data_IF_591775596575
#
_entry.id   IF_591775596575
#
_cell.length_a   1.000
_cell.length_b   1.000
_cell.length_c   1.000
_cell.angle_alpha   90.00
_cell.angle_beta   90.00
_cell.angle_gamma   90.00
#
_symmetry.space_group_name_H-M   'P 1'
#
loop_
_entity.id
_entity.type
_entity.pdbx_description
1 polymer ?
#
# COMPACT_ATOMS: atom_id res chain seq x y z
N UNK A 1 4.41 -25.71 4.22
CA UNK A 1 5.16 -25.25 5.47
C UNK A 1 6.39 -25.67 4.84
N UNK A 2 6.97 -25.50 3.75
CA UNK A 2 8.73 -25.45 3.95
C UNK A 2 9.06 -24.25 2.67
N UNK A 3 10.06 -23.06 3.21
CA UNK A 3 10.50 -22.21 2.61
C UNK A 3 11.88 -21.61 3.51
N UNK A 4 12.62 -22.19 3.43
CA UNK A 4 14.23 -21.66 3.14
C UNK A 4 14.60 -22.91 2.33
N UNK A 5 15.25 -21.78 1.37
CA UNK A 5 15.98 -22.18 0.42
C UNK A 5 16.90 -20.76 -0.85
N UNK A 6 17.84 -20.36 0.00
CA UNK A 6 19.18 -20.07 -1.17
C UNK A 6 20.03 -19.45 -0.44
N UNK A 7 21.30 -19.71 -0.22
CA UNK A 7 22.02 -19.34 0.24
C UNK A 7 23.00 -19.93 -1.16
N UNK A 8 23.80 -19.27 -2.15
CA UNK A 8 25.13 -19.72 -2.83
C UNK A 8 25.44 -18.22 -2.70
N UNK A 9 26.61 -18.56 -1.95
CA UNK A 9 27.65 -17.63 -1.35
C UNK A 9 28.81 -18.35 -2.73
N UNK A 10 29.08 -17.62 -3.76
CA UNK A 10 30.52 -17.90 -4.48
C UNK A 10 31.19 -17.77 -4.49
N UNK A 11 31.60 -18.97 -4.16
CA UNK A 11 33.44 -18.43 -3.21
C UNK A 11 34.12 -18.55 -4.98
N UNK A 12 34.87 -17.71 -5.41
CA UNK A 12 35.76 -17.29 -6.47
C UNK A 12 36.84 -16.24 -5.69
N UNK A 13 37.33 -16.64 -5.05
CA UNK A 13 38.78 -15.75 -4.52
C UNK A 13 40.16 -16.61 -4.15
N UNK A 14 41.31 -16.85 -5.39
CA UNK A 14 42.29 -17.33 -4.84
C UNK A 14 42.76 -16.52 -4.00
N UNK A 15 43.19 -16.63 -2.93
CA UNK A 15 44.55 -15.32 -2.33
C UNK A 15 44.96 -15.75 -1.34
N UNK A 16 46.59 -16.45 -0.61
CA UNK A 16 46.86 -16.76 0.76
C UNK A 16 47.32 -14.98 1.34
N UNK A 17 46.95 -15.40 2.61
CA UNK A 17 47.34 -13.96 3.34
C UNK A 17 47.07 -14.41 4.83
N UNK A 18 48.24 -14.79 5.47
CA UNK A 18 47.97 -15.00 7.35
C UNK A 18 47.34 -13.47 7.54
N UNK A 19 46.43 -13.57 8.30
CA UNK A 19 46.36 -12.13 9.05
C UNK A 19 44.72 -12.53 10.38
N UNK A 20 45.10 -11.84 11.22
CA UNK A 20 44.66 -12.15 12.53
C UNK A 20 42.76 -12.18 12.62
N UNK A 21 42.20 -12.79 13.53
CA UNK A 21 40.66 -13.12 13.14
C UNK A 21 39.86 -11.76 13.54
N UNK A 22 39.00 -11.08 13.10
CA UNK A 22 37.81 -10.12 13.49
C UNK A 22 36.78 -11.46 12.52
N UNK A 23 35.71 -11.59 13.65
CA UNK A 23 34.79 -12.26 13.52
C UNK A 23 33.70 -11.23 12.75
N UNK A 24 33.77 -11.31 11.38
CA UNK A 24 32.99 -10.92 10.30
C UNK A 24 31.82 -11.59 11.06
N UNK A 25 30.28 -10.94 11.72
CA UNK A 25 29.55 -11.08 11.97
C UNK A 25 28.86 -10.52 10.88
N UNK A 26 28.05 -11.79 9.80
CA UNK A 26 27.14 -11.41 8.82
C UNK A 26 25.95 -11.43 9.32
N UNK A 27 25.56 -9.87 9.70
CA UNK A 27 24.60 -9.89 9.65
C UNK A 27 23.92 -10.08 8.32
N UNK A 28 23.14 -10.83 8.91
CA UNK A 28 21.97 -11.67 7.69
C UNK A 28 21.28 -10.63 7.48
N UNK A 29 20.97 -9.89 6.89
CA UNK A 29 19.72 -8.89 5.97
C UNK A 29 19.25 -9.92 5.50
N UNK A 30 17.81 -10.27 6.03
CA UNK A 30 16.92 -10.62 5.21
C UNK A 30 16.15 -10.24 4.22
N UNK A 31 16.66 -10.21 3.30
CA UNK A 31 16.19 -9.23 1.89
C UNK A 31 14.66 -10.23 1.52
N UNK A 32 14.22 -9.16 1.65
CA UNK A 32 12.05 -8.84 1.47
C UNK A 32 12.23 -9.21 0.11
N UNK A 33 11.46 -10.33 0.06
CA UNK A 33 10.81 -10.74 -1.07
C UNK A 33 9.55 -11.80 -0.89
N UNK A 34 8.80 -10.66 -1.89
CA UNK A 34 7.27 -10.76 -1.53
C UNK A 34 6.93 -12.00 -2.32
N UNK A 35 7.30 -12.52 -3.97
CA UNK A 35 7.08 -13.29 -4.73
C UNK A 35 6.48 -14.67 -4.08
N UNK A 36 7.34 -15.57 -3.35
CA UNK A 36 6.63 -16.53 -2.67
C UNK A 36 5.37 -16.56 -1.85
N UNK A 37 5.21 -15.48 -1.16
CA UNK A 37 3.99 -15.03 -0.47
C UNK A 37 2.91 -14.29 -1.00
N UNK A 38 2.53 -14.10 -2.65
CA UNK A 38 1.89 -13.64 -2.86
C UNK A 38 0.27 -14.51 -2.29
N UNK A 39 0.25 -15.32 -2.49
CA UNK A 39 -1.00 -16.06 -2.17
C UNK A 39 -1.49 -15.78 -0.92
N UNK A 40 -0.56 -15.27 0.18
CA UNK A 40 -1.02 -15.04 1.44
C UNK A 40 -1.21 -13.76 1.41
N UNK A 41 -0.85 -12.92 0.55
CA UNK A 41 -0.93 -11.29 0.48
C UNK A 41 -2.29 -11.14 -0.36
N UNK A 42 -2.72 -11.81 -1.51
CA UNK A 42 -4.18 -11.94 -1.44
C UNK A 42 -5.13 -12.11 -0.86
N UNK A 43 -4.80 -13.62 -0.15
CA UNK A 43 -5.56 -14.36 0.99
C UNK A 43 -6.15 -13.06 2.03
N UNK A 44 -5.07 -12.59 2.22
CA UNK A 44 -5.19 -10.76 3.10
C UNK A 44 -5.87 -10.10 2.37
N UNK A 45 -6.08 -9.23 1.55
CA UNK A 45 -6.94 -8.89 0.64
C UNK A 45 -7.76 -9.47 0.81
N UNK A 46 -8.55 -10.73 0.26
CA UNK A 46 -10.00 -11.15 0.69
C UNK A 46 -10.19 -11.25 1.71
N UNK A 47 -9.46 -10.73 2.74
CA UNK A 47 -9.95 -11.10 4.23
C UNK A 47 -10.66 -9.77 4.37
N UNK A 48 -9.83 -8.46 3.82
CA UNK A 48 -10.25 -7.21 3.69
C UNK A 48 -11.66 -6.80 2.92
N UNK A 49 -11.80 -8.01 2.03
CA UNK A 49 -13.00 -7.56 1.32
C UNK A 49 -14.40 -8.30 2.18
N UNK A 50 -13.53 -9.58 2.83
CA UNK A 50 -14.55 -10.17 3.77
C UNK A 50 -15.25 -9.21 4.90
N UNK A 51 -14.32 -8.60 5.65
CA UNK A 51 -14.53 -7.39 6.67
C UNK A 51 -15.25 -6.36 6.12
N UNK A 52 -14.93 -6.30 5.21
CA UNK A 52 -16.32 -5.04 5.03
C UNK A 52 -17.39 -5.40 4.86
N UNK A 53 -17.35 -6.17 4.16
CA UNK A 53 -18.89 -6.76 3.24
C UNK A 53 -20.03 -7.28 4.90
N UNK A 54 -18.64 -7.96 5.89
CA UNK A 54 -19.68 -8.30 6.95
C UNK A 54 -19.79 -7.13 7.39
N UNK A 55 -19.21 -5.81 7.44
CA UNK A 55 -19.96 -4.88 8.70
C UNK A 55 -21.26 -4.27 7.58
N UNK A 56 -20.98 -4.29 6.30
CA UNK A 56 -22.08 -3.70 5.54
C UNK A 56 -23.01 -4.47 5.94
N UNK A 57 -22.92 -5.60 5.59
CA UNK A 57 -24.23 -6.75 5.57
C UNK A 57 -25.01 -6.40 7.17
N UNK A 58 -23.65 -5.98 8.43
CA UNK A 58 -24.41 -6.03 9.31
C UNK A 58 -25.30 -4.62 9.62
N UNK A 59 -24.66 -3.79 8.66
CA UNK A 59 -25.41 -2.36 9.21
C UNK A 59 -27.31 -2.81 7.91
N UNK A 60 -27.06 -3.49 7.07
CA UNK A 60 -28.23 -3.37 6.02
C UNK A 60 -29.25 -4.44 7.19
N UNK A 61 -29.11 -5.00 8.02
CA UNK A 61 -29.88 -5.42 9.01
C UNK A 61 -30.32 -4.94 9.88
N UNK A 62 -29.41 -4.08 10.43
CA UNK A 62 -29.67 -3.34 11.66
C UNK A 62 -30.77 -1.77 11.53
N UNK A 63 -30.27 -1.54 10.46
CA UNK A 63 -30.30 -0.12 10.04
C UNK A 63 -31.67 -0.03 9.32
N UNK A 64 -32.51 0.65 9.32
CA UNK A 64 -33.33 1.03 8.09
C UNK A 64 -32.86 1.88 6.48
N UNK A 65 -32.88 1.80 5.39
CA UNK A 65 -32.40 2.15 4.64
C UNK A 65 -32.67 4.43 5.26
N UNK A 66 -31.81 5.43 4.89
CA UNK A 66 -31.61 6.33 4.86
C UNK A 66 -31.74 6.71 6.39
N UNK A 67 -32.10 5.99 7.32
CA UNK A 67 -31.89 6.03 8.57
C UNK A 67 -30.81 5.88 9.57
N UNK A 68 -30.12 6.47 10.66
CA UNK A 68 -29.32 5.91 11.84
C UNK A 68 -30.17 6.01 12.94
N UNK A 69 -28.05 5.20 13.18
CA UNK A 69 -28.18 5.58 15.07
C UNK A 69 -27.53 6.10 15.67
N UNK A 70 -27.19 7.08 16.49
CA UNK A 70 -26.55 8.17 17.44
C UNK A 70 -25.57 7.08 18.12
N UNK A 71 -24.50 7.41 18.13
CA UNK A 71 -23.63 6.64 18.55
C UNK A 71 -22.82 7.63 19.73
N UNK A 72 -22.63 8.86 19.27
CA UNK A 72 -21.96 9.84 20.10
C UNK A 72 -22.96 11.48 19.94
N UNK A 73 -22.08 12.45 20.25
CA UNK A 73 -22.54 13.57 19.69
C UNK A 73 -21.85 14.18 18.22
N UNK A 74 -20.66 12.96 17.85
CA UNK A 74 -20.52 13.95 16.57
C UNK A 74 -20.36 12.75 15.73
N UNK A 75 -21.08 11.45 15.97
CA UNK A 75 -20.93 10.24 15.32
C UNK A 75 -21.81 9.48 15.30
N UNK A 76 -22.19 8.87 14.17
CA UNK A 76 -23.80 8.20 13.66
C UNK A 76 -23.16 6.58 12.93
N UNK A 77 -23.83 6.19 13.08
CA UNK A 77 -23.98 4.71 12.22
C UNK A 77 -25.28 4.78 11.37
N UNK A 78 -24.89 4.77 10.27
CA UNK A 78 -26.32 5.25 8.89
C UNK A 78 -26.20 3.93 8.09
N UNK A 79 -27.17 4.06 7.53
CA UNK A 79 -27.68 3.43 6.19
C UNK A 79 -27.76 4.30 4.92
N UNK A 80 -26.75 4.46 4.47
CA UNK A 80 -26.70 5.33 2.90
C UNK A 80 -26.18 4.66 2.02
N UNK A 81 -27.10 5.07 0.83
CA UNK A 81 -26.43 4.00 -0.64
C UNK A 81 -25.89 5.57 -1.46
N UNK A 82 -24.64 5.22 -1.53
CA UNK A 82 -23.99 6.53 -2.02
C UNK A 82 -24.02 5.90 -3.85
N UNK A 83 -24.63 6.11 -4.89
CA UNK A 83 -24.51 5.81 -6.50
C UNK A 83 -23.04 6.10 -7.32
N UNK A 84 -22.35 7.51 -6.35
CA UNK A 84 -21.53 8.07 -6.75
C UNK A 84 -21.82 9.96 -6.85
N UNK A 85 -22.39 9.90 -5.58
CA UNK A 85 -23.15 11.79 -6.06
C UNK A 85 -22.00 12.28 -6.25
N UNK A 86 -20.67 12.29 -5.95
CA UNK A 86 -19.51 13.02 -5.84
C UNK A 86 -19.61 13.88 -7.81
N UNK A 87 -20.04 12.98 -8.63
CA UNK A 87 -20.15 13.05 -9.80
C UNK A 87 -21.56 13.33 -10.48
N UNK A 88 -22.54 13.27 -9.75
CA UNK A 88 -23.59 13.83 -9.87
C UNK A 88 -23.96 14.77 -10.77
N UNK A 89 -23.46 15.87 -11.17
CA UNK A 89 -23.20 16.99 -12.13
C UNK A 89 -22.72 16.61 -13.72
N UNK A 90 -22.73 15.40 -13.68
CA UNK A 90 -22.74 14.61 -14.76
C UNK A 90 -24.00 13.64 -15.39
N UNK A 91 -24.98 13.37 -14.30
CA UNK A 91 -25.75 12.37 -14.24
C UNK A 91 -26.87 12.39 -14.93
N UNK A 92 -27.12 13.64 -15.58
CA UNK A 92 -28.11 13.27 -16.19
C UNK A 92 -28.75 12.43 -17.27
N UNK A 93 -27.63 11.41 -17.06
CA UNK A 93 -27.73 10.43 -18.21
C UNK A 93 -27.32 9.03 -17.54
N UNK A 94 -28.57 8.88 -17.11
CA UNK A 94 -28.69 7.32 -16.98
C UNK A 94 -28.00 6.66 -15.74
N UNK A 95 -26.91 6.57 -14.36
CA UNK A 95 -26.06 5.96 -13.83
C UNK A 95 -25.11 5.13 -14.15
N UNK A 96 -24.18 5.50 -15.35
CA UNK A 96 -22.93 5.46 -15.97
C UNK A 96 -22.11 5.43 -15.14
N UNK A 97 -21.88 5.84 -13.88
CA UNK A 97 -21.04 6.24 -13.09
C UNK A 97 -21.13 4.76 -11.90
N UNK A 98 -22.03 4.03 -12.30
CA UNK A 98 -21.51 2.21 -11.53
C UNK A 98 -21.00 1.79 -11.93
N UNK A 99 -20.89 1.73 -13.80
CA UNK A 99 -20.26 0.94 -14.49
C UNK A 99 -18.68 1.63 -14.34
N UNK A 100 -18.50 2.69 -14.58
CA UNK A 100 -17.46 3.55 -14.62
C UNK A 100 -16.49 2.55 -13.20
N UNK A 101 -17.00 3.02 -11.98
CA UNK A 101 -16.24 2.76 -10.73
C UNK A 101 -16.41 1.31 -10.41
N UNK A 102 -17.39 0.57 -11.18
CA UNK A 102 -16.46 -1.09 -11.38
C UNK A 102 -15.56 -1.38 -12.43
N UNK A 103 -15.70 -0.45 -13.46
CA UNK A 103 -14.36 -1.00 -14.17
C UNK A 103 -13.11 -0.69 -13.66
N UNK A 104 -13.23 1.00 -13.21
CA UNK A 104 -11.92 1.59 -12.43
C UNK A 104 -11.45 0.60 -11.25
N UNK A 105 -12.46 0.05 -10.47
CA UNK A 105 -12.12 -0.89 -9.29
C UNK A 105 -11.06 -2.16 -9.58
N UNK A 106 -12.43 -2.56 -10.82
CA UNK A 106 -11.27 -3.77 -11.20
C UNK A 106 -9.91 -3.72 -11.95
N UNK A 107 -9.82 -2.59 -12.64
CA UNK A 107 -8.67 -1.98 -13.21
C UNK A 107 -7.68 -2.11 -12.24
N UNK A 108 -8.12 -1.10 -11.62
CA UNK A 108 -7.00 -0.81 -10.47
C UNK A 108 -6.42 -2.14 -9.35
N UNK A 109 -7.36 -2.66 -9.44
CA UNK A 109 -7.28 -4.04 -8.18
C UNK A 109 -6.31 -5.42 -9.44
N UNK A 110 -6.34 -5.52 -10.86
CA UNK A 110 -6.02 -6.16 -11.40
C UNK A 110 -4.60 -5.79 -11.70
N UNK A 111 -3.94 -4.67 -11.72
CA UNK A 111 -3.23 -3.46 -12.10
C UNK A 111 -2.02 -4.16 -10.45
N UNK A 112 -2.62 -3.94 -10.10
CA UNK A 112 -1.82 -3.85 -8.08
C UNK A 112 -1.49 -5.13 -7.89
N UNK A 113 -2.78 -6.12 -8.08
CA UNK A 113 -2.11 -7.75 -8.18
C UNK A 113 -1.47 -8.12 -8.92
N UNK A 114 -1.17 -7.63 -10.35
CA UNK A 114 -0.41 -7.99 -11.16
C UNK A 114 1.13 -7.39 -10.63
N UNK A 115 1.02 -6.46 -10.03
CA UNK A 115 2.39 -5.86 -9.69
C UNK A 115 3.02 -6.28 -8.36
N UNK A 116 1.70 -6.79 -7.11
CA UNK A 116 2.24 -7.34 -6.14
C UNK A 116 2.91 -8.86 -6.68
N UNK A 117 2.34 -9.63 -7.61
CA UNK A 117 2.64 -10.87 -8.34
C UNK A 117 4.19 -10.49 -9.14
N UNK A 118 4.18 -9.64 -9.51
CA UNK A 118 6.07 -9.23 -10.03
C UNK A 118 6.84 -8.89 -9.25
N UNK A 119 6.31 -8.44 -7.64
CA UNK A 119 7.33 -8.51 -6.85
C UNK A 119 7.15 -6.66 -5.85
N UNK A 120 7.03 -6.52 -5.22
CA UNK A 120 6.78 -5.27 -4.39
C UNK A 120 8.29 -5.01 -3.75
N UNK A 121 9.03 -3.70 -3.53
CA UNK A 121 10.22 -3.05 -2.87
C UNK A 121 10.25 -3.24 -1.55
N UNK A 122 9.10 -2.95 -0.57
CA UNK A 122 9.38 -3.24 0.43
C UNK A 122 7.37 -3.80 1.29
N UNK A 123 7.58 -4.20 2.60
CA UNK A 123 6.76 -3.98 3.59
C UNK A 123 5.54 -3.13 3.35
N UNK A 124 5.61 -1.58 3.45
CA UNK A 124 4.91 -0.67 3.41
C UNK A 124 4.13 -0.63 2.11
N UNK A 125 4.56 -1.00 0.77
CA UNK A 125 4.15 -1.22 -0.12
C UNK A 125 3.70 -2.02 -0.52
N UNK A 126 3.73 -3.37 0.31
CA UNK A 126 2.66 -4.64 0.14
C UNK A 126 1.82 -4.67 1.06
N UNK A 127 1.75 -3.63 2.09
CA UNK A 127 0.82 -3.62 2.64
C UNK A 127 -0.29 -2.83 2.47
N UNK A 128 0.65 -1.22 1.20
CA UNK A 128 -0.76 -0.68 0.66
C UNK A 128 -1.36 -1.45 -0.08
N UNK A 129 -0.94 -2.12 -1.09
CA UNK A 129 -1.71 -2.77 -2.47
C UNK A 129 -2.50 -3.85 -1.64
N UNK A 130 -2.40 -4.36 -0.48
CA UNK A 130 -3.40 -5.34 -0.13
C UNK A 130 -4.37 -4.46 0.55
N UNK A 131 -4.32 -3.53 0.81
CA UNK A 131 -5.04 -2.48 1.38
C UNK A 131 -5.62 -2.08 0.24
N UNK A 132 -5.27 -1.00 -0.67
CA UNK A 132 -5.86 -0.89 -2.02
C UNK A 132 -6.82 -1.84 -2.89
N UNK A 133 -6.28 -2.88 -2.82
CA UNK A 133 -7.09 -4.19 -3.77
C UNK A 133 -8.51 -4.26 -2.42
N UNK A 134 -8.05 -4.58 -1.61
CA UNK A 134 -9.22 -4.77 -0.47
C UNK A 134 -10.70 -4.29 -0.61
N UNK A 135 -10.10 -2.45 -0.23
CA UNK A 135 -10.77 -1.56 -0.52
C UNK A 135 -11.67 -0.98 -1.68
N UNK A 136 -11.02 -1.40 -3.34
CA UNK A 136 -11.69 -1.03 -4.03
C UNK A 136 -12.21 -2.24 -4.76
N UNK A 137 -12.49 -3.79 -3.85
CA UNK A 137 -13.11 -4.57 -4.56
C UNK A 137 -14.18 -4.78 -3.31
N UNK A 138 -14.53 -4.82 -2.16
CA UNK A 138 -15.54 -4.27 -0.92
C UNK A 138 -16.54 -3.56 -1.64
N UNK A 139 -15.82 -2.04 -2.35
CA UNK A 139 -16.74 -1.27 -3.04
C UNK A 139 -17.69 -1.89 -4.77
N UNK A 140 -16.55 -2.68 -5.19
CA UNK A 140 -17.00 -3.03 -6.55
C UNK A 140 -18.37 -4.19 -5.73
N UNK A 141 -18.02 -5.02 -5.15
CA UNK A 141 -19.28 -5.85 -4.80
C UNK A 141 -20.03 -5.67 -4.73
N UNK A 142 -20.71 -4.26 -3.65
CA UNK A 142 -21.61 -3.43 -3.71
C UNK A 142 -22.11 -2.84 -5.22
N UNK A 143 -21.34 -2.37 -5.69
CA UNK A 143 -22.41 -1.84 -7.13
C UNK A 143 -22.72 -3.24 -7.86
N UNK A 144 -22.30 -3.85 -7.90
CA UNK A 144 -22.26 -5.96 -8.46
C UNK A 144 -24.06 -5.66 -8.16
N UNK A 145 -24.09 -5.46 -6.45
CA UNK A 145 -24.53 -6.32 -6.11
C UNK A 145 -25.95 -5.83 -6.04
N UNK A 146 -26.05 -4.54 -5.23
CA UNK A 146 -27.50 -3.69 -5.48
C UNK A 146 -26.83 -2.28 -5.80
N UNK A 147 -26.16 -1.60 -6.82
CA UNK A 147 -25.82 -0.85 -7.86
C UNK A 147 -25.55 0.36 -6.87
N UNK A 148 -25.00 0.49 -5.80
CA UNK A 148 -24.54 1.65 -5.24
C UNK A 148 -23.72 1.17 -3.96
N UNK A 149 -22.89 2.04 -3.29
CA UNK A 149 -22.19 1.41 -2.08
C UNK A 149 -22.97 1.70 -0.92
N UNK A 150 -22.48 0.68 0.08
CA UNK A 150 -23.22 0.96 1.27
C UNK A 150 -21.90 1.96 2.44
N UNK A 151 -22.63 2.80 2.80
CA UNK A 151 -21.78 3.75 3.43
C UNK A 151 -22.53 3.87 4.56
N UNK A 152 -21.96 3.99 5.94
CA UNK A 152 -22.12 3.74 7.17
C UNK A 152 -21.38 4.63 8.49
N UNK A 153 -20.26 4.96 7.82
CA UNK A 153 -19.61 5.96 9.03
C UNK A 153 -19.82 7.45 8.87
N UNK A 154 -21.35 7.92 9.62
CA UNK A 154 -21.21 9.44 9.71
C UNK A 154 -20.72 10.47 10.50
N UNK A 155 -19.77 11.35 10.27
CA UNK A 155 -19.18 12.05 11.07
C UNK A 155 -19.99 13.64 11.11
N UNK A 156 -20.18 14.16 12.53
CA UNK A 156 -20.71 15.92 12.16
C UNK A 156 -20.68 16.46 13.35
N UNK A 157 -20.35 17.94 12.82
CA UNK A 157 -20.26 18.69 13.81
C UNK A 157 -21.21 19.94 13.84
N UNK A 158 -22.17 20.30 14.79
CA UNK A 158 -22.60 21.34 14.50
C UNK A 158 -23.40 21.99 13.40
N UNK A 159 -24.36 20.40 13.15
CA UNK A 159 -25.15 20.49 12.34
C UNK A 159 -24.77 19.89 10.61
N UNK A 160 -23.13 20.22 10.40
CA UNK A 160 -22.89 19.88 9.31
C UNK A 160 -22.23 18.32 9.47
N UNK A 161 -22.06 18.05 8.52
CA UNK A 161 -21.89 16.56 8.05
C UNK A 161 -21.04 16.02 6.71
N UNK A 162 -19.62 15.53 7.90
CA UNK A 162 -19.15 14.90 6.26
C UNK A 162 -19.72 13.63 5.41
N UNK A 163 -19.36 13.93 4.39
CA UNK A 163 -19.52 12.65 3.44
C UNK A 163 -19.38 11.36 4.15
N UNK A 164 -20.51 10.96 4.53
CA UNK A 164 -20.59 9.58 5.17
C UNK A 164 -19.65 8.29 4.08
N UNK A 165 -19.40 7.39 4.79
CA UNK A 165 -17.92 6.60 4.28
C UNK A 165 -18.28 4.84 4.76
N UNK A 166 -17.56 4.63 4.39
CA UNK A 166 -17.15 2.66 4.60
C UNK A 166 -16.26 2.18 5.03
N UNK A 167 -15.67 1.20 5.51
CA UNK A 167 -14.76 0.64 6.18
C UNK A 167 -13.81 0.61 4.73
N UNK A 168 -14.18 -0.12 3.17
CA UNK A 168 -13.37 0.52 2.02
C UNK A 168 -12.94 1.42 1.74
N UNK A 169 -13.47 2.36 2.22
CA UNK A 169 -12.74 3.60 1.74
C UNK A 169 -11.65 4.28 2.94
N UNK A 170 -11.72 3.56 3.78
CA UNK A 170 -10.54 3.81 5.08
C UNK A 170 -9.41 2.93 4.49
N UNK A 171 -9.51 1.59 3.82
CA UNK A 171 -8.58 1.18 2.89
C UNK A 171 -7.71 1.76 2.11
N UNK A 172 -8.61 2.32 1.25
CA UNK A 172 -8.35 3.41 0.40
C UNK A 172 -7.27 4.10 0.37
N UNK A 173 -7.87 4.83 1.15
CA UNK A 173 -7.29 6.05 1.78
C UNK A 173 -5.86 5.29 2.76
N UNK A 174 -6.03 4.61 3.66
CA UNK A 174 -4.68 4.39 4.38
C UNK A 174 -3.68 3.53 3.50
N UNK A 175 -4.14 2.76 2.35
CA UNK A 175 -3.14 2.08 1.52
C UNK A 175 -2.42 3.26 0.22
N UNK A 176 -3.37 4.34 0.02
CA UNK A 176 -2.56 5.25 -0.54
C UNK A 176 -1.77 6.01 0.31
N UNK A 177 -2.11 6.51 1.61
CA UNK A 177 -1.05 7.25 2.84
C UNK A 177 0.61 6.15 2.70
N UNK A 178 0.04 4.90 2.83
CA UNK A 178 1.38 3.92 3.08
C UNK A 178 2.19 4.06 1.75
N UNK A 179 1.58 4.16 0.25
CA UNK A 179 2.60 4.00 -1.10
C UNK A 179 3.04 5.88 -0.85
N UNK A 180 2.31 6.74 -0.13
CA UNK A 180 3.06 8.18 -0.22
C UNK A 180 4.16 7.58 0.62
N UNK A 181 4.09 7.13 2.09
CA UNK A 181 5.35 6.98 2.98
C UNK A 181 6.40 6.40 2.05
N UNK A 182 5.56 5.14 1.65
CA UNK A 182 6.67 4.00 0.59
C UNK A 182 7.47 4.98 0.00
N UNK A 183 7.00 5.86 -0.64
CA UNK A 183 8.14 6.30 -1.64
C UNK A 183 8.98 7.29 -1.09
N UNK A 184 8.58 7.73 0.14
CA UNK A 184 9.53 8.96 0.81
C UNK A 184 10.74 7.99 1.52
N UNK A 185 10.53 7.12 1.79
CA UNK A 185 11.59 6.27 2.47
C UNK A 185 12.21 5.60 1.79
N UNK A 186 12.14 5.66 0.28
CA UNK A 186 13.02 5.21 -1.11
C UNK A 186 13.81 6.29 -1.41
N UNK A 187 13.64 7.46 -1.39
CA UNK A 187 14.30 8.55 -1.88
C UNK A 187 15.35 8.52 -0.51
N UNK A 188 15.21 8.42 0.10
CA UNK A 188 16.18 8.58 1.89
C UNK A 188 17.65 8.18 1.04
N UNK A 189 17.21 6.75 1.21
CA UNK A 189 18.15 5.34 0.48
C UNK A 189 18.93 5.73 -0.77
N UNK A 190 18.88 6.77 -1.61
CA UNK A 190 19.29 7.26 -3.05
C UNK A 190 20.32 8.37 -2.75
N UNK A 191 20.10 9.30 -2.09
CA UNK A 191 20.41 10.67 -1.59
C UNK A 191 22.06 10.23 -0.68
N UNK A 192 21.58 9.40 0.37
CA UNK A 192 22.85 9.06 1.29
C UNK A 192 23.82 8.29 0.03
N UNK A 193 23.69 7.15 -0.75
CA UNK A 193 24.34 6.73 -1.41
C UNK A 193 25.55 7.68 -2.19
N UNK A 194 24.82 8.79 -2.53
CA UNK A 194 25.49 9.75 -3.71
C UNK A 194 26.47 10.51 -2.96
N UNK A 195 26.17 10.65 -1.60
CA UNK A 195 27.53 11.15 -0.89
C UNK A 195 28.69 10.19 -0.82
N UNK A 196 28.56 8.88 -0.67
CA UNK A 196 29.73 8.13 -0.46
C UNK A 196 30.42 7.52 -1.42
N UNK A 197 30.05 8.27 -2.82
CA UNK A 197 30.72 7.88 -3.89
C UNK A 197 31.55 8.76 -4.53
N UNK A 198 31.52 9.86 -3.40
CA UNK A 198 32.65 10.69 -4.28
C UNK A 198 33.91 10.17 -3.98
N UNK A 199 34.76 10.06 -4.98
CA UNK A 199 36.29 9.27 -5.14
C UNK A 199 37.31 10.44 -4.03
N UNK A 200 38.07 10.21 -3.02
CA UNK A 200 39.26 10.89 -2.05
C UNK A 200 40.16 10.96 -3.34
N UNK A 201 40.14 12.30 -3.76
CA UNK A 201 41.02 12.84 -4.18
C UNK A 201 42.35 11.95 -3.91
N UNK A 202 43.37 11.61 -4.46
CA UNK A 202 44.92 11.12 -4.26
C UNK A 202 45.07 12.84 -4.00
N UNK A 203 45.91 12.98 -2.89
CA UNK A 203 47.06 13.82 -2.10
C UNK A 203 48.14 13.69 -3.26
N UNK A 204 47.99 14.08 -4.66
CA UNK A 204 49.61 14.04 -5.14
C UNK A 204 50.76 15.19 -4.41
N UNK A 205 51.04 13.98 -4.07
CA UNK A 205 52.68 15.03 -3.06
C UNK A 205 53.20 15.66 -4.58
N UNK A 206 53.37 17.11 -4.33
CA UNK A 206 53.96 18.38 -4.96
C UNK A 206 55.81 17.59 -4.43
N UNK A 207 56.47 17.05 -5.89
CA UNK A 207 57.45 16.90 -6.03
C UNK A 207 58.39 17.88 -7.02
N UNK A 208 59.35 18.72 -6.37
CA UNK A 208 60.37 19.09 -6.90
C UNK A 208 60.58 20.00 -7.74
N UNK A 209 61.52 21.22 -7.67
CA UNK A 209 62.12 21.72 -8.85
C UNK A 209 63.10 22.98 -8.14
N UNK A 210 64.28 22.70 -9.04
CA UNK A 210 65.19 23.95 -8.23
C UNK A 210 66.62 23.39 -7.96
N UNK A 211 67.55 23.49 -9.06
CA UNK A 211 68.82 23.03 -8.84
C UNK A 211 69.84 24.44 -8.59
N UNK A 212 70.87 23.48 -8.58
CA UNK A 212 72.03 24.59 -8.42
C UNK A 212 72.97 24.83 -7.73
N UNK A 213 74.00 24.56 -6.81
CA UNK A 213 75.03 25.42 -6.70
C UNK A 213 76.48 24.10 -6.32
#
# INVERSE_FOLDING_TARGET
MRLFNLLSCDQSGSGRGRGRGESDDCVTFTTFSSRPLVGIWLLLALTLVGLDQAIKYVIQVLISLNASIKITSFFNLAYVLNPGAAFSFLADAGGWQRYFFIGLGLAVSVLLAFTLWRGVRNRLETAAYISLIGGALGNVIDRLRIGAVVDYLDFHWSGWHWPAFNLADVFVIGGAGLLFLASLASQEGSSRRGVDKMPRRPLTGDQNGGSNS
#
